data_IF_314731744713
#
_entry.id   IF_314731744713
#
_cell.length_a   1.000
_cell.length_b   1.000
_cell.length_c   1.000
_cell.angle_alpha   90.00
_cell.angle_beta   90.00
_cell.angle_gamma   90.00
#
_symmetry.space_group_name_H-M   'P 1'
#
loop_
_entity.id
_entity.type
_entity.pdbx_description
1 polymer ?
#
# COMPACT_ATOMS: atom_id res chain seq x y z
N UNK A 1 20.83 -39.62 -18.42
CA UNK A 1 20.28 -39.17 -16.83
C UNK A 1 18.59 -39.04 -17.10
N UNK A 2 18.02 -40.00 -16.35
CA UNK A 2 17.09 -40.30 -16.47
C UNK A 2 16.12 -39.59 -15.59
N UNK A 3 15.38 -38.69 -16.02
CA UNK A 3 14.33 -37.97 -15.17
C UNK A 3 13.75 -38.35 -14.54
N UNK A 4 13.47 -38.90 -13.23
CA UNK A 4 12.49 -39.98 -12.62
C UNK A 4 11.09 -39.33 -12.44
N UNK A 5 10.35 -39.32 -13.55
CA UNK A 5 8.77 -39.19 -13.47
C UNK A 5 7.77 -40.01 -12.18
N UNK A 6 8.20 -39.87 -11.38
CA UNK A 6 7.92 -40.21 -9.66
C UNK A 6 6.55 -39.26 -9.53
N UNK A 7 5.39 -40.20 -9.24
CA UNK A 7 4.32 -39.01 -8.86
C UNK A 7 4.62 -38.54 -7.76
N UNK A 8 5.56 -38.48 -6.46
CA UNK A 8 5.87 -37.87 -5.69
C UNK A 8 7.43 -36.96 -6.17
N UNK A 9 8.05 -36.78 -6.83
CA UNK A 9 8.58 -35.90 -7.54
C UNK A 9 7.88 -34.62 -7.78
N UNK A 10 6.92 -34.77 -8.86
CA UNK A 10 5.73 -34.05 -9.25
C UNK A 10 5.01 -33.28 -8.25
N UNK A 11 4.43 -34.17 -6.70
CA UNK A 11 4.21 -33.54 -5.91
C UNK A 11 4.95 -32.72 -5.38
N UNK A 12 6.23 -32.88 -5.10
CA UNK A 12 7.65 -32.29 -4.64
C UNK A 12 7.61 -30.81 -5.11
N UNK A 13 7.64 -31.18 -6.87
CA UNK A 13 7.76 -30.13 -7.29
C UNK A 13 6.61 -28.87 -7.52
N UNK A 14 5.38 -29.44 -7.45
CA UNK A 14 4.60 -28.71 -7.27
C UNK A 14 4.30 -27.79 -5.74
N UNK A 15 4.01 -28.77 -5.18
CA UNK A 15 4.86 -28.23 -3.65
C UNK A 15 5.71 -27.01 -3.07
N UNK A 16 6.83 -27.05 -3.98
CA UNK A 16 8.26 -26.37 -3.65
C UNK A 16 8.00 -25.30 -4.56
N UNK A 17 6.36 -24.84 -5.77
CA UNK A 17 6.36 -24.18 -6.70
C UNK A 17 5.53 -23.24 -6.24
N UNK A 18 4.48 -24.09 -5.44
CA UNK A 18 3.36 -23.50 -4.58
C UNK A 18 3.97 -23.27 -3.30
N UNK A 19 4.95 -23.49 -2.30
CA UNK A 19 5.48 -23.05 -1.14
C UNK A 19 4.47 -23.42 -0.18
N UNK A 20 4.20 -24.65 0.04
CA UNK A 20 2.98 -24.89 1.02
C UNK A 20 3.21 -25.87 2.15
N UNK A 21 2.63 -24.98 3.22
CA UNK A 21 2.97 -26.17 4.53
C UNK A 21 1.79 -27.01 4.73
N UNK A 22 1.85 -28.03 4.20
CA UNK A 22 0.79 -28.95 4.64
C UNK A 22 0.10 -28.65 3.66
N UNK A 23 -1.37 -28.79 4.53
CA UNK A 23 -2.56 -28.76 3.34
C UNK A 23 -2.41 -26.87 3.29
N UNK A 24 -1.92 -26.15 4.15
CA UNK A 24 -1.87 -24.71 4.34
C UNK A 24 -1.18 -24.26 2.75
N UNK A 25 -2.07 -23.87 2.14
CA UNK A 25 -2.06 -22.68 1.04
C UNK A 25 -1.83 -21.62 0.63
N UNK A 26 -2.64 -21.02 1.76
CA UNK A 26 -2.44 -19.12 2.28
C UNK A 26 -2.10 -19.47 3.87
N UNK A 27 -1.19 -18.51 3.78
CA UNK A 27 -0.24 -17.80 5.45
C UNK A 27 -0.46 -16.60 6.07
N UNK A 28 -2.19 -16.41 5.24
CA UNK A 28 -2.94 -15.01 5.92
C UNK A 28 -1.87 -13.58 5.46
N UNK A 29 -2.02 -12.89 6.17
CA UNK A 29 -1.36 -11.67 6.38
C UNK A 29 -0.36 -11.64 7.00
N UNK A 30 0.93 -10.50 6.40
CA UNK A 30 2.43 -10.56 6.97
C UNK A 30 2.17 -9.29 6.90
N UNK A 31 2.78 -8.48 8.35
CA UNK A 31 2.99 -7.26 8.17
C UNK A 31 4.45 -7.01 8.65
N UNK A 32 5.74 -6.41 7.55
CA UNK A 32 6.89 -5.96 7.88
C UNK A 32 7.29 -4.53 7.90
N UNK A 33 8.73 -4.75 9.11
CA UNK A 33 8.94 -3.58 8.95
C UNK A 33 10.05 -3.37 8.08
N UNK A 34 9.94 -2.20 7.23
CA UNK A 34 11.48 -1.66 6.55
C UNK A 34 12.68 -1.55 7.84
N UNK A 35 14.21 -2.68 6.95
CA UNK A 35 15.50 -2.06 8.35
C UNK A 35 15.94 -0.93 8.35
N UNK A 36 15.54 -0.05 7.13
CA UNK A 36 15.74 1.52 6.60
C UNK A 36 14.66 2.31 7.17
N UNK A 37 13.74 2.31 8.24
CA UNK A 37 12.89 2.79 8.71
C UNK A 37 13.86 3.88 9.48
N UNK A 38 13.44 5.20 8.96
CA UNK A 38 13.53 6.92 9.37
C UNK A 38 12.96 7.15 10.12
N UNK A 39 13.64 7.89 11.41
CA UNK A 39 12.92 8.74 12.21
C UNK A 39 11.93 9.59 11.73
N UNK A 40 10.83 9.64 11.96
CA UNK A 40 9.88 10.95 10.97
C UNK A 40 9.99 12.29 12.06
N UNK A 41 10.35 13.55 11.22
CA UNK A 41 10.83 14.52 11.83
C UNK A 41 9.94 16.02 11.26
N UNK A 42 9.51 16.71 11.86
CA UNK A 42 8.67 18.07 11.52
C UNK A 42 9.70 19.24 11.48
N UNK A 43 9.62 20.09 9.76
CA UNK A 43 10.42 21.15 10.25
C UNK A 43 8.79 22.52 9.80
N UNK A 44 9.30 23.50 11.43
CA UNK A 44 8.41 24.24 10.85
C UNK A 44 8.92 25.64 10.89
N UNK A 45 8.45 26.79 10.22
CA UNK A 45 8.54 27.98 10.20
C UNK A 45 7.60 29.04 9.67
N UNK A 46 8.18 30.26 10.50
CA UNK A 46 7.32 30.94 11.20
C UNK A 46 7.75 32.68 10.20
N UNK A 47 7.14 33.06 9.61
CA UNK A 47 7.59 34.72 9.47
C UNK A 47 6.21 35.47 10.03
N UNK A 48 6.82 36.43 11.07
CA UNK A 48 5.91 37.40 10.86
C UNK A 48 6.36 38.83 10.67
N UNK A 49 5.62 40.06 10.32
CA UNK A 49 5.66 41.53 9.84
C UNK A 49 4.89 41.90 10.79
N UNK A 50 5.01 43.03 11.63
CA UNK A 50 4.45 44.07 12.33
C UNK A 50 5.09 45.24 11.96
N UNK A 51 3.66 46.07 11.49
CA UNK A 51 3.98 47.37 10.59
C UNK A 51 3.59 48.53 11.68
N UNK A 52 3.61 49.55 12.18
CA UNK A 52 3.47 50.67 12.76
C UNK A 52 2.98 51.84 11.81
N UNK A 53 1.33 52.08 11.54
CA UNK A 53 0.55 53.05 10.73
C UNK A 53 0.40 54.12 11.32
N UNK A 54 0.58 55.38 11.07
CA UNK A 54 0.18 56.69 11.47
C UNK A 54 -1.38 56.51 11.85
N UNK A 55 -1.43 57.27 13.11
CA UNK A 55 -3.16 57.29 14.04
C UNK A 55 -2.73 56.28 15.00
N UNK A 56 -1.83 55.26 15.53
CA UNK A 56 -1.27 54.35 16.23
C UNK A 56 -2.30 52.98 15.99
N UNK A 57 -2.49 52.99 14.88
CA UNK A 57 -2.46 51.59 14.13
C UNK A 57 -1.54 50.14 14.14
N UNK A 58 -1.54 49.38 13.86
CA UNK A 58 -0.71 48.20 13.62
C UNK A 58 -1.63 47.36 13.13
N UNK A 59 -0.66 47.30 11.88
CA UNK A 59 -0.73 45.73 11.11
C UNK A 59 -0.04 44.95 10.75
N UNK A 60 -0.33 43.53 10.87
CA UNK A 60 0.40 42.15 11.56
C UNK A 60 0.16 41.13 10.57
N UNK A 61 0.70 40.77 9.47
CA UNK A 61 0.41 39.55 8.53
C UNK A 61 1.83 38.71 9.41
N UNK A 62 1.06 37.53 9.31
CA UNK A 62 1.96 36.27 10.08
C UNK A 62 1.71 34.65 8.51
N UNK A 63 3.12 34.66 8.31
CA UNK A 63 3.05 33.02 7.50
C UNK A 63 3.25 31.91 8.27
N UNK A 64 2.92 31.05 8.23
CA UNK A 64 3.09 30.00 9.23
C UNK A 64 3.04 28.38 8.40
N UNK A 65 3.84 27.69 8.24
CA UNK A 65 4.15 26.58 7.40
C UNK A 65 4.90 25.47 8.05
N UNK A 66 4.55 24.19 7.97
CA UNK A 66 5.59 23.15 8.40
C UNK A 66 5.45 22.29 7.05
N UNK A 67 6.28 21.49 7.64
CA UNK A 67 6.79 19.91 6.63
C UNK A 67 7.46 18.49 7.45
N UNK A 68 6.12 17.56 7.62
CA UNK A 68 6.40 16.00 8.15
C UNK A 68 7.40 15.93 6.81
N UNK A 69 8.29 15.58 7.53
CA UNK A 69 9.03 14.01 6.62
C UNK A 69 9.53 12.62 7.41
N UNK A 70 9.45 11.73 6.64
CA UNK A 70 9.81 10.18 7.06
C UNK A 70 8.69 9.61 7.60
N UNK A 71 7.37 10.03 7.48
CA UNK A 71 6.11 9.93 8.00
C UNK A 71 5.77 8.15 7.73
N UNK A 72 5.37 7.38 9.08
CA UNK A 72 5.58 6.02 8.60
C UNK A 72 3.93 5.83 7.91
N UNK A 73 4.23 4.73 6.53
CA UNK A 73 3.21 4.59 6.19
C UNK A 73 3.23 3.15 5.89
N UNK A 74 2.16 2.44 5.14
CA UNK A 74 1.58 1.27 5.56
C UNK A 74 1.18 1.17 3.75
N UNK A 75 2.42 0.26 3.31
CA UNK A 75 2.24 -0.09 1.64
C UNK A 75 2.02 -1.36 1.69
N UNK A 76 0.92 -1.63 0.70
CA UNK A 76 0.71 -3.22 0.63
C UNK A 76 1.59 -3.75 -0.81
N UNK A 77 2.37 -4.47 -0.67
CA UNK A 77 3.54 -4.73 -1.49
C UNK A 77 3.25 -5.80 -2.56
N UNK A 78 1.74 -7.05 -1.85
CA UNK A 78 1.20 -8.07 -2.43
C UNK A 78 0.52 -7.44 -2.77
N UNK A 79 0.51 -6.57 -3.70
CA UNK A 79 -1.00 -6.23 -4.40
C UNK A 79 -1.76 -6.91 -5.44
N UNK A 80 -2.95 -6.25 -5.81
CA UNK A 80 -3.47 -7.55 -6.88
C UNK A 80 -2.96 -7.18 -8.37
N UNK A 81 -2.58 -7.82 -9.38
CA UNK A 81 -2.13 -7.88 -10.39
C UNK A 81 -3.48 -6.99 -11.58
N UNK A 82 -3.40 -6.32 -12.13
CA UNK A 82 -4.16 -5.05 -12.33
C UNK A 82 -4.89 -5.88 -13.69
N UNK A 83 -4.33 -6.80 -13.91
CA UNK A 83 -4.70 -7.54 -15.71
C UNK A 83 -5.27 -8.81 -15.23
N UNK A 84 -5.53 -8.86 -13.87
CA UNK A 84 -6.25 -10.22 -13.21
C UNK A 84 -8.01 -10.04 -13.13
N UNK A 85 -8.06 -8.28 -12.42
CA UNK A 85 -9.00 -8.30 -12.28
C UNK A 85 -10.24 -8.16 -13.79
N UNK A 86 -11.49 -8.19 -13.74
CA UNK A 86 -12.54 -8.00 -14.57
C UNK A 86 -12.65 -6.15 -14.49
N UNK A 87 -12.79 -5.70 -16.05
CA UNK A 87 -13.20 -4.55 -16.02
C UNK A 87 -14.37 -4.18 -15.10
N UNK A 88 -14.73 -2.58 -14.35
CA UNK A 88 -16.37 -2.52 -13.91
C UNK A 88 -17.43 -2.70 -14.92
N UNK A 89 -18.27 -3.18 -14.13
CA UNK A 89 -19.76 -3.29 -14.97
C UNK A 89 -20.33 -2.09 -15.05
N UNK A 90 -21.12 -2.21 -16.31
CA UNK A 90 -21.42 -0.96 -16.77
C UNK A 90 -23.09 -0.76 -16.62
N UNK A 91 -23.54 -1.98 -16.60
CA UNK A 91 -25.25 -2.18 -16.03
C UNK A 91 -25.43 -3.66 -15.48
N UNK A 92 -26.42 -3.42 -14.66
CA UNK A 92 -26.61 -4.88 -14.01
C UNK A 92 -26.93 -6.19 -14.74
N UNK A 93 -27.41 -6.05 -15.96
CA UNK A 93 -27.07 -7.38 -16.82
C UNK A 93 -26.20 -7.50 -16.92
N UNK A 94 -25.25 -6.69 -17.40
CA UNK A 94 -23.59 -7.08 -17.62
C UNK A 94 -23.08 -7.89 -16.01
N UNK A 95 -22.90 -6.95 -15.09
CA UNK A 95 -22.71 -7.57 -13.88
C UNK A 95 -23.59 -9.05 -13.49
N UNK A 96 -24.70 -9.62 -14.20
CA UNK A 96 -25.00 -10.60 -13.77
C UNK A 96 -24.27 -11.40 -15.27
N UNK A 97 -24.12 -11.25 -16.09
CA UNK A 97 -23.54 -11.99 -16.53
C UNK A 97 -22.55 -12.42 -16.89
N UNK A 98 -21.65 -11.50 -16.12
CA UNK A 98 -20.20 -12.05 -15.72
C UNK A 98 -19.55 -11.87 -14.18
N UNK A 99 -21.03 -12.51 -13.29
CA UNK A 99 -20.95 -12.94 -11.95
C UNK A 99 -19.89 -13.83 -11.63
N UNK A 100 -19.51 -14.87 -12.59
CA UNK A 100 -18.70 -15.72 -12.06
C UNK A 100 -17.23 -15.22 -12.18
N UNK A 101 -16.88 -14.05 -13.04
CA UNK A 101 -15.84 -13.51 -13.52
C UNK A 101 -15.56 -12.52 -12.17
N UNK A 102 -15.90 -12.03 -11.83
CA UNK A 102 -16.51 -11.08 -10.16
C UNK A 102 -15.83 -11.72 -8.81
N UNK A 103 -16.50 -13.33 -9.05
CA UNK A 103 -16.11 -14.04 -7.79
C UNK A 103 -15.10 -14.36 -7.57
N UNK A 104 -14.62 -14.89 -9.48
CA UNK A 104 -12.95 -15.44 -9.13
C UNK A 104 -12.25 -14.17 -8.48
N UNK A 105 -12.62 -13.22 -8.80
CA UNK A 105 -11.65 -12.01 -8.98
C UNK A 105 -11.62 -11.38 -7.42
N UNK A 106 -12.91 -11.89 -6.35
CA UNK A 106 -12.52 -11.46 -4.80
C UNK A 106 -11.59 -12.29 -4.17
N UNK A 107 -11.34 -13.88 -4.98
CA UNK A 107 -9.87 -14.40 -4.41
C UNK A 107 -8.81 -13.90 -4.23
N UNK A 108 -7.77 -14.43 -3.23
CA UNK A 108 -6.56 -14.09 -3.28
C UNK A 108 -5.67 -14.73 -3.89
N UNK A 109 -6.24 -15.52 -4.93
CA UNK A 109 -5.18 -15.72 -6.05
C UNK A 109 -4.62 -14.72 -7.43
N UNK A 110 -5.58 -13.73 -7.34
CA UNK A 110 -4.84 -12.50 -8.26
C UNK A 110 -4.17 -11.40 -7.76
N UNK A 111 -3.61 -12.05 -6.56
CA UNK A 111 -2.79 -11.32 -5.76
C UNK A 111 -0.85 -11.66 -6.53
N UNK A 112 0.13 -10.85 -6.80
CA UNK A 112 1.32 -11.22 -7.13
C UNK A 112 1.90 -12.62 -6.51
N UNK A 113 1.52 -12.55 -5.15
CA UNK A 113 1.80 -13.74 -4.22
C UNK A 113 0.70 -14.51 -3.76
N UNK A 114 0.02 -15.46 -4.31
CA UNK A 114 -1.04 -16.50 -4.09
C UNK A 114 -1.17 -16.61 -2.56
N UNK A 115 -0.06 -16.99 -2.14
CA UNK A 115 0.26 -17.92 -0.89
C UNK A 115 -0.35 -16.78 0.20
N UNK A 116 -0.15 -15.72 0.37
CA UNK A 116 -0.28 -14.69 1.25
C UNK A 116 -1.94 -13.68 0.96
N UNK A 117 -2.20 -13.87 1.89
CA UNK A 117 -3.63 -12.63 1.82
C UNK A 117 -3.61 -11.38 1.90
N UNK A 118 -2.40 -10.41 2.56
CA UNK A 118 -1.98 -9.51 2.17
C UNK A 118 -0.39 -9.22 2.42
N UNK A 119 0.32 -8.75 2.00
CA UNK A 119 1.85 -8.54 2.69
C UNK A 119 1.54 -6.69 2.93
N UNK A 120 2.22 -6.38 4.01
CA UNK A 120 2.11 -4.80 4.56
C UNK A 120 3.50 -4.37 4.74
N UNK A 121 4.13 -3.57 4.16
CA UNK A 121 4.91 -3.11 4.24
C UNK A 121 4.82 -2.18 4.84
N UNK A 122 5.64 -1.78 6.62
CA UNK A 122 5.85 -0.45 6.97
C UNK A 122 7.02 0.29 6.59
N UNK A 123 6.65 1.39 5.71
CA UNK A 123 8.03 2.37 5.62
C UNK A 123 8.02 3.77 5.86
N UNK A 124 8.95 4.64 5.78
CA UNK A 124 8.78 6.29 6.36
C UNK A 124 8.51 6.80 5.05
N UNK A 125 8.02 6.49 4.15
CA UNK A 125 7.66 7.29 2.65
C UNK A 125 6.40 8.45 2.62
N UNK A 126 5.89 8.62 3.89
CA UNK A 126 4.99 9.92 4.11
C UNK A 126 5.11 11.00 4.46
N UNK A 127 4.92 11.98 3.62
CA UNK A 127 5.66 13.37 3.86
C UNK A 127 3.53 14.48 4.28
N UNK A 128 3.79 15.44 5.01
CA UNK A 128 2.74 16.22 4.84
C UNK A 128 3.51 18.03 4.78
N UNK A 129 2.60 18.93 4.22
CA UNK A 129 2.64 20.07 4.25
C UNK A 129 1.56 20.72 4.59
N UNK A 130 1.84 21.19 5.32
CA UNK A 130 0.66 22.62 5.28
C UNK A 130 1.27 24.44 5.68
N UNK A 131 0.82 25.43 5.30
CA UNK A 131 0.91 26.65 4.67
C UNK A 131 -0.60 27.53 4.97
N UNK A 132 0.32 28.39 5.86
CA UNK A 132 -1.16 28.77 5.86
C UNK A 132 -0.84 30.87 6.29
N UNK A 133 -1.43 31.71 5.58
CA UNK A 133 -0.79 33.01 5.86
C UNK A 133 -2.43 33.81 6.54
N UNK A 134 -2.25 34.35 7.69
CA UNK A 134 -2.84 35.15 8.56
C UNK A 134 -2.61 36.70 8.38
#
# INVERSE_FOLDING_TARGET
MLAGNAPFQQQWQAQAASGSFGSLTNFGTITTTSSHLRNSYLQQYDLSIDYQLPLSMVASVAYIGSKGTHLAAFIPVNSFLPAALPAPATSVADETARLDQFKAASTSALRLDSRFSQVILITAAAHSNYNSLQ
#
